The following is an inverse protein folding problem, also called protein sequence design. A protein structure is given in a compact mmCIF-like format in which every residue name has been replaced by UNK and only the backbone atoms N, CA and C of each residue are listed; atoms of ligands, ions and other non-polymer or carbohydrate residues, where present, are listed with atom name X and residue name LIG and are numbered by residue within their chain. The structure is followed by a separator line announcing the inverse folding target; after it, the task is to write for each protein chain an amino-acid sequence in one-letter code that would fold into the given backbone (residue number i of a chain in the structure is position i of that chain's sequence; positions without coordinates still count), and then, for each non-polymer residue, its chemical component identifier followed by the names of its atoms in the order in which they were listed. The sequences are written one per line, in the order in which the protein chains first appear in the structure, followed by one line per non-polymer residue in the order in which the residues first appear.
data_IF_149397086873
#
_entry.id   IF_149397086873
#
_cell.length_a   1.000
_cell.length_b   1.000
_cell.length_c   1.000
_cell.angle_alpha   90.00
_cell.angle_beta   90.00
_cell.angle_gamma   90.00
#
_symmetry.space_group_name_H-M   'P 1'
#
loop_
_entity.id
_entity.type
_entity.pdbx_description
1 polymer ?
#
# COMPACT_ATOMS: atom_id res chain seq x y z
N UNK A 1 11.34 3.19 8.73
CA UNK A 1 10.26 2.17 9.01
C UNK A 1 10.54 1.34 10.79
N UNK A 2 9.47 1.65 11.14
CA UNK A 2 9.33 1.41 12.50
C UNK A 2 8.19 0.26 12.62
N UNK A 3 9.00 -0.84 13.64
CA UNK A 3 7.60 -1.51 14.01
C UNK A 3 7.17 -1.39 15.51
N UNK A 4 6.44 -1.32 15.93
CA UNK A 4 5.60 -0.87 17.11
C UNK A 4 4.85 -2.66 17.76
N UNK A 5 4.94 -3.29 18.84
CA UNK A 5 4.15 -4.33 19.18
C UNK A 5 3.10 -4.05 20.26
N UNK A 6 1.97 -3.41 19.87
CA UNK A 6 1.07 -2.87 21.15
C UNK A 6 0.31 -3.67 22.12
N UNK A 7 0.00 -4.72 21.69
CA UNK A 7 -0.55 -6.08 22.52
C UNK A 7 -0.40 -7.90 21.95
N UNK A 8 -0.52 -8.41 22.69
CA UNK A 8 -0.56 -9.67 22.19
C UNK A 8 -1.51 -10.94 23.11
N UNK A 9 -2.07 -11.56 22.41
CA UNK A 9 -3.11 -12.44 22.61
C UNK A 9 -2.86 -14.22 22.38
N UNK A 10 -2.34 -14.71 22.41
CA UNK A 10 -2.06 -16.16 22.43
C UNK A 10 -1.13 -15.66 21.49
N UNK A 11 -1.36 -16.26 19.82
CA UNK A 11 -0.43 -15.83 18.84
C UNK A 11 -0.62 -14.37 18.07
N UNK A 12 -1.94 -13.98 18.77
CA UNK A 12 -2.13 -12.66 18.07
C UNK A 12 -1.38 -11.92 18.55
N UNK A 13 -1.20 -10.77 17.23
CA UNK A 13 -0.38 -9.49 17.45
C UNK A 13 -0.76 -7.93 17.10
N UNK A 14 -1.24 -7.49 17.66
CA UNK A 14 -1.46 -5.77 17.60
C UNK A 14 0.01 -5.14 17.26
N UNK A 15 -0.22 -4.68 16.53
CA UNK A 15 1.16 -3.83 16.39
C UNK A 15 1.03 -2.66 14.96
N UNK A 16 1.86 -2.22 15.02
CA UNK A 16 1.81 -0.75 14.20
C UNK A 16 3.47 -0.60 13.45
N UNK A 17 2.82 -0.05 12.42
CA UNK A 17 4.25 0.54 11.29
C UNK A 17 4.31 1.72 11.11
N UNK A 18 5.40 2.55 11.29
CA UNK A 18 5.44 3.68 11.09
C UNK A 18 6.42 4.21 9.82
N UNK A 19 5.50 4.37 8.76
CA UNK A 19 6.62 5.04 7.79
C UNK A 19 6.39 6.15 7.46
N UNK A 20 7.55 7.04 6.64
CA UNK A 20 7.44 8.54 6.46
C UNK A 20 6.43 9.02 5.77
N UNK A 21 5.26 8.46 4.98
CA UNK A 21 3.94 8.67 4.82
C UNK A 21 3.03 8.50 5.26
N UNK A 22 3.01 7.69 6.64
CA UNK A 22 2.07 7.44 7.59
C UNK A 22 2.01 6.24 8.11
N UNK A 23 0.61 5.84 8.69
CA UNK A 23 1.32 4.51 9.98
C UNK A 23 -0.07 3.63 9.49
N UNK A 24 0.52 2.11 9.87
CA UNK A 24 -0.15 1.09 9.36
C UNK A 24 -0.54 0.04 10.55
N UNK A 25 -1.86 0.01 10.98
CA UNK A 25 -1.88 -1.26 12.31
C UNK A 25 -2.30 -2.34 11.70
N UNK A 26 -1.60 -3.51 12.59
CA UNK A 26 -1.57 -4.42 11.79
C UNK A 26 -2.75 -5.49 13.02
N UNK A 27 -2.82 -6.35 12.72
CA UNK A 27 -3.10 -6.95 11.54
C UNK A 27 -3.66 -6.13 10.36
N UNK A 28 -3.15 -6.04 9.10
CA UNK A 28 -3.40 -5.89 8.02
C UNK A 28 -3.95 -6.11 6.73
N UNK A 29 -4.96 -6.18 5.99
CA UNK A 29 -5.26 -6.63 4.89
C UNK A 29 -4.81 -4.89 3.70
N UNK A 30 -4.08 -5.57 2.78
CA UNK A 30 -3.71 -4.84 1.36
C UNK A 30 -4.69 -4.80 0.14
N UNK A 31 -5.43 -4.09 -0.11
CA UNK A 31 -6.04 -4.18 -1.46
C UNK A 31 -4.38 -4.26 -2.47
N UNK A 32 -5.10 -5.02 -3.17
CA UNK A 32 -4.13 -5.51 -4.70
C UNK A 32 -3.94 -4.13 -5.83
N UNK A 33 -3.24 -3.58 -6.44
CA UNK A 33 -2.90 -2.75 -6.92
C UNK A 33 -2.81 -3.68 -8.83
N UNK A 34 -3.08 -4.23 -9.44
CA UNK A 34 -2.45 -3.81 -11.21
C UNK A 34 -2.38 -3.04 -11.80
N UNK A 35 -1.33 -3.12 -12.45
CA UNK A 35 -1.37 -1.37 -13.26
C UNK A 35 -1.47 -0.14 -12.95
N UNK A 36 -0.80 -0.10 -11.62
CA UNK A 36 -1.31 1.19 -11.07
C UNK A 36 -2.53 1.20 -10.58
N UNK A 37 -3.70 0.78 -10.61
CA UNK A 37 -4.95 0.69 -9.68
C UNK A 37 -5.26 -0.25 -9.16
N UNK A 38 -5.99 -0.23 -8.11
CA UNK A 38 -7.02 -1.03 -7.15
C UNK A 38 -8.18 -0.94 -8.18
N UNK A 39 -8.59 -2.41 -9.18
CA UNK A 39 -9.58 -2.36 -9.64
C UNK A 39 -11.14 -1.61 -9.58
N UNK A 40 -11.55 -1.04 -10.12
CA UNK A 40 -12.86 -0.58 -9.85
C UNK A 40 -12.95 0.64 -9.03
N UNK A 41 -11.66 0.92 -8.45
CA UNK A 41 -11.50 1.54 -7.46
C UNK A 41 -11.32 2.65 -7.36
N UNK A 42 -11.45 3.96 -6.96
CA UNK A 42 -10.47 5.04 -6.98
C UNK A 42 -9.55 5.40 -6.01
N UNK A 43 -8.03 6.18 -5.70
CA UNK A 43 -7.62 6.21 -4.41
C UNK A 43 -8.53 6.81 -3.38
N UNK A 44 -9.76 7.73 -3.38
CA UNK A 44 -10.60 8.06 -2.80
C UNK A 44 -11.31 6.74 -2.00
N UNK A 45 -11.95 5.72 -2.84
CA UNK A 45 -12.75 4.70 -2.53
C UNK A 45 -11.68 3.54 -1.55
N UNK A 46 -10.01 3.40 -1.85
CA UNK A 46 -9.50 3.22 -1.11
C UNK A 46 -9.24 3.23 0.48
N UNK A 47 -9.48 4.69 0.17
CA UNK A 47 -9.09 5.63 1.35
C UNK A 47 -10.59 5.00 2.83
N UNK A 48 -12.15 5.38 1.90
CA UNK A 48 -13.27 5.23 2.56
C UNK A 48 -13.04 4.12 3.17
N UNK A 49 -12.29 2.67 2.41
CA UNK A 49 -12.90 1.32 3.03
C UNK A 49 -12.00 1.15 4.34
N UNK A 50 -11.08 2.43 4.56
CA UNK A 50 -9.73 2.53 5.61
C UNK A 50 -8.82 1.17 5.63
N UNK A 51 -8.51 1.27 4.07
CA UNK A 51 -6.98 0.87 3.91
C UNK A 51 -5.75 1.50 4.19
N UNK A 52 -4.66 1.22 4.83
CA UNK A 52 -3.26 2.19 5.56
C UNK A 52 -2.36 2.01 4.19
N UNK A 53 -2.62 0.69 3.57
CA UNK A 53 -1.67 0.62 2.49
C UNK A 53 -2.50 -0.39 1.46
N UNK A 54 -2.04 -0.21 0.14
CA UNK A 54 -1.63 -0.98 -0.95
C UNK A 54 -0.73 -1.93 -1.62
N UNK A 55 -0.87 -2.73 -2.25
CA UNK A 55 0.11 -3.75 -2.59
C UNK A 55 0.12 -3.65 -4.50
N UNK A 56 0.81 -3.04 -4.74
CA UNK A 56 1.82 -2.56 -5.92
C UNK A 56 2.21 -3.84 -7.12
N UNK A 57 1.74 -4.26 -8.09
CA UNK A 57 2.22 -5.31 -8.67
C UNK A 57 3.36 -5.17 -9.77
N UNK A 58 4.85 -5.12 -9.11
CA UNK A 58 5.99 -4.80 -10.41
C UNK A 58 6.48 -5.36 -11.15
N UNK A 59 5.45 -6.40 -11.55
CA UNK A 59 5.83 -7.20 -12.58
C UNK A 59 5.23 -6.83 -14.23
N UNK A 60 3.98 -6.07 -13.45
CA UNK A 60 2.98 -5.61 -14.68
C UNK A 60 3.47 -4.23 -14.60
N UNK A 61 3.52 -3.12 -13.96
CA UNK A 61 4.31 -1.69 -13.93
C UNK A 61 5.51 -1.77 -14.91
N UNK A 62 6.36 -2.95 -14.08
CA UNK A 62 7.72 -3.12 -15.20
C UNK A 62 7.41 -2.84 -16.94
N UNK A 63 6.80 -4.23 -17.07
CA UNK A 63 5.77 -4.14 -18.37
C UNK A 63 5.38 -3.03 -18.99
N UNK A 64 4.20 -2.74 -18.12
CA UNK A 64 3.44 -1.92 -18.90
C UNK A 64 3.17 -0.67 -17.74
N UNK A 65 2.98 0.56 -17.25
CA UNK A 65 3.08 1.29 -18.40
C UNK A 65 5.29 1.51 -18.49
N UNK A 66 5.82 0.66 -17.75
CA UNK A 66 7.66 0.88 -17.94
C UNK A 66 7.85 2.08 -16.79
N UNK A 67 9.45 1.80 -16.67
CA UNK A 67 10.09 2.58 -15.17
C UNK A 67 9.91 4.21 -15.70
N UNK A 68 10.60 3.99 -16.63
CA UNK A 68 10.30 5.58 -17.46
C UNK A 68 9.23 6.43 -17.75
N UNK A 69 8.06 6.02 -17.87
CA UNK A 69 6.79 6.47 -18.05
C UNK A 69 6.44 6.89 -16.31
N UNK A 70 6.57 5.72 -15.25
CA UNK A 70 6.55 5.86 -13.94
C UNK A 70 7.31 6.73 -13.09
N UNK A 71 8.43 7.13 -14.13
CA UNK A 71 10.01 8.03 -13.69
C UNK A 71 8.92 9.70 -13.73
N UNK A 72 8.65 10.18 -15.08
CA UNK A 72 7.93 10.95 -15.43
C UNK A 72 7.17 11.55 -14.25
N UNK A 73 6.08 11.07 -13.81
CA UNK A 73 5.31 11.34 -13.03
C UNK A 73 5.88 11.14 -11.56
N UNK A 74 6.80 11.22 -11.69
CA UNK A 74 8.22 11.50 -10.06
C UNK A 74 7.89 10.20 -9.21
N UNK A 75 7.14 8.81 -9.37
CA UNK A 75 7.10 7.84 -8.66
C UNK A 75 5.66 7.19 -8.85
N UNK A 76 5.49 5.68 -8.68
CA UNK A 76 3.96 5.42 -8.72
C UNK A 76 2.82 6.09 -7.45
N UNK A 77 3.22 6.33 -6.62
CA UNK A 77 2.32 7.45 -6.08
C UNK A 77 1.69 8.50 -6.26
N UNK A 78 2.28 9.12 -7.21
CA UNK A 78 2.33 10.40 -8.28
C UNK A 78 1.45 10.15 -9.90
N UNK A 79 1.95 8.77 -10.15
CA UNK A 79 1.43 8.47 -11.30
C UNK A 79 -0.12 7.73 -10.99
#
# INVERSE_FOLDING_TARGET
MHFELLATDANARRGRLSFARGTIETPAFMPVGTYGTVKAMTPRDVEEIGADIILGNTFHLFLRPGLDVIGDFGALHRF
#
